data_IF_835648763592
#
_entry.id   IF_835648763592
#
_cell.length_a   1.000
_cell.length_b   1.000
_cell.length_c   1.000
_cell.angle_alpha   90.00
_cell.angle_beta   90.00
_cell.angle_gamma   90.00
#
_symmetry.space_group_name_H-M   'P 1'
#
loop_
_entity.id
_entity.type
_entity.pdbx_description
1 polymer ?
#
# COMPACT_ATOMS: atom_id res chain seq x y z
N UNK A 1 -21.58 -13.67 -3.42
CA UNK A 1 -20.58 -14.28 -4.10
C UNK A 1 -19.22 -13.17 -4.55
N UNK A 2 -18.59 -13.27 -3.92
CA UNK A 2 -17.40 -12.07 -4.27
C UNK A 2 -16.72 -12.43 -5.54
N UNK A 3 -16.83 -11.24 -6.78
CA UNK A 3 -16.21 -11.61 -8.11
C UNK A 3 -14.38 -11.66 -7.85
N UNK A 4 -14.14 -13.07 -8.36
CA UNK A 4 -12.99 -13.50 -8.78
C UNK A 4 -12.56 -12.55 -10.30
N UNK A 5 -12.23 -11.09 -9.82
CA UNK A 5 -11.60 -10.56 -11.24
C UNK A 5 -10.43 -9.70 -10.62
N UNK A 6 -9.73 -10.27 -9.55
CA UNK A 6 -8.57 -9.96 -9.00
C UNK A 6 -7.23 -10.00 -9.31
N UNK A 7 -7.38 -11.61 -10.08
CA UNK A 7 -6.41 -12.40 -10.62
C UNK A 7 -6.12 -12.34 -12.20
N UNK A 8 -7.21 -11.09 -12.50
CA UNK A 8 -6.55 -11.28 -14.28
C UNK A 8 -5.58 -10.16 -14.84
N UNK A 9 -5.56 -9.20 -13.96
CA UNK A 9 -4.37 -7.63 -13.95
C UNK A 9 -2.52 -8.69 -13.66
N UNK A 10 -2.83 -9.77 -13.10
CA UNK A 10 -1.59 -9.82 -12.06
C UNK A 10 -0.92 -10.91 -13.44
N UNK A 11 -1.66 -11.47 -14.25
CA UNK A 11 -1.19 -12.20 -15.16
C UNK A 11 -0.46 -11.34 -16.61
N UNK A 12 -0.94 -10.16 -16.36
CA UNK A 12 0.02 -9.16 -17.45
C UNK A 12 1.02 -8.56 -17.20
N UNK A 13 1.75 -8.72 -15.77
CA UNK A 13 2.69 -8.00 -15.37
C UNK A 13 4.02 -8.44 -16.24
N UNK A 14 4.31 -8.10 -17.17
CA UNK A 14 5.65 -8.03 -17.60
C UNK A 14 6.92 -7.31 -16.36
N UNK A 15 7.41 -7.35 -16.26
CA UNK A 15 8.68 -6.66 -15.07
C UNK A 15 10.09 -5.99 -16.21
N UNK A 16 9.98 -4.61 -16.54
CA UNK A 16 10.67 -4.35 -17.18
C UNK A 16 12.24 -4.76 -16.18
N UNK A 17 13.29 -4.55 -16.46
CA UNK A 17 14.52 -4.84 -16.39
C UNK A 17 14.85 -3.98 -15.03
N UNK A 18 15.21 -4.24 -13.90
CA UNK A 18 15.34 -3.52 -12.81
C UNK A 18 16.56 -4.17 -12.18
N UNK A 19 17.00 -2.43 -11.54
CA UNK A 19 18.33 -2.90 -10.92
C UNK A 19 17.87 -3.73 -9.21
N UNK A 20 19.25 -4.30 -9.08
CA UNK A 20 18.93 -5.15 -7.80
C UNK A 20 18.03 -4.27 -6.66
N UNK A 21 19.11 -3.05 -6.29
CA UNK A 21 18.68 -2.19 -5.26
C UNK A 21 17.02 -1.82 -5.45
N UNK A 22 16.67 -1.30 -6.63
CA UNK A 22 15.69 -1.31 -6.85
C UNK A 22 14.17 -2.35 -6.28
N UNK A 23 14.78 -3.59 -6.81
CA UNK A 23 14.19 -4.41 -6.62
C UNK A 23 14.04 -4.98 -4.93
N UNK A 24 14.91 -4.93 -4.56
CA UNK A 24 15.24 -5.09 -2.91
C UNK A 24 14.36 -4.30 -2.75
N UNK A 25 14.50 -3.02 -2.12
CA UNK A 25 13.69 -1.70 -1.93
C UNK A 25 12.22 -1.85 -2.25
N UNK A 26 11.50 -2.52 -2.91
CA UNK A 26 10.07 -2.89 -3.46
C UNK A 26 9.81 -3.83 -2.56
N UNK A 27 10.41 -5.16 -3.07
CA UNK A 27 10.47 -6.44 -1.75
C UNK A 27 10.41 -6.31 -0.24
N UNK A 28 11.08 -4.73 0.20
CA UNK A 28 11.23 -4.92 1.59
C UNK A 28 9.50 -3.94 2.14
N UNK A 29 9.38 -2.76 1.08
CA UNK A 29 8.53 -2.15 1.36
C UNK A 29 6.81 -2.81 1.09
N UNK A 30 7.16 -4.30 0.14
CA UNK A 30 5.67 -5.06 -0.09
C UNK A 30 5.58 -5.73 1.01
N UNK A 31 6.75 -6.44 1.68
CA UNK A 31 7.13 -7.14 2.76
C UNK A 31 6.42 -6.47 4.11
N UNK A 32 6.64 -4.71 4.40
CA UNK A 32 5.91 -4.50 5.28
C UNK A 32 4.51 -3.91 5.49
N UNK A 33 4.13 -3.92 3.79
CA UNK A 33 2.78 -3.95 3.62
C UNK A 33 1.70 -5.18 4.03
N UNK A 34 2.36 -6.20 3.67
CA UNK A 34 1.79 -7.56 4.21
C UNK A 34 1.54 -7.72 5.95
N UNK A 35 2.61 -7.66 6.22
CA UNK A 35 2.81 -7.58 7.83
C UNK A 35 1.76 -6.45 8.35
N UNK A 36 1.46 -4.84 7.95
CA UNK A 36 0.62 -3.98 8.61
C UNK A 36 -1.20 -4.89 7.61
N UNK A 37 -1.08 -5.38 6.37
CA UNK A 37 -2.30 -6.29 6.27
C UNK A 37 -2.49 -7.13 7.39
N UNK A 38 -1.87 -7.73 7.64
CA UNK A 38 -2.16 -9.05 8.60
C UNK A 38 -2.44 -8.35 10.18
N UNK A 39 -2.19 -6.68 10.01
CA UNK A 39 -2.84 -6.44 11.66
C UNK A 39 -4.16 -5.98 11.62
N UNK A 40 -4.34 -5.52 10.47
CA UNK A 40 -5.51 -4.91 10.20
C UNK A 40 -6.82 -5.58 10.03
N UNK A 41 -6.28 -7.15 9.22
CA UNK A 41 -7.34 -8.07 9.28
C UNK A 41 -8.02 -8.03 10.27
N UNK A 42 -6.74 -8.78 11.28
CA UNK A 42 -7.17 -9.19 12.67
C UNK A 42 -7.51 -8.02 13.31
N UNK A 43 -7.56 -6.95 13.36
CA UNK A 43 -8.49 -6.05 14.17
C UNK A 43 -9.86 -5.62 13.51
N UNK A 44 -10.18 -5.97 11.75
CA UNK A 44 -11.23 -5.72 11.30
C UNK A 44 -11.95 -6.66 12.09
N UNK A 45 -11.71 -8.30 12.13
CA UNK A 45 -12.12 -9.74 12.64
C UNK A 45 -12.87 -9.16 13.92
N UNK A 46 -12.20 -8.38 14.90
CA UNK A 46 -12.34 -8.14 16.10
C UNK A 46 -12.72 -7.50 16.47
N UNK A 47 -13.57 -6.31 15.27
CA UNK A 47 -14.37 -4.93 15.54
C UNK A 47 -13.56 -4.14 16.40
N UNK A 48 -11.93 -4.06 16.86
CA UNK A 48 -11.34 -2.88 17.26
C UNK A 48 -10.73 -1.91 16.93
N UNK A 49 -10.35 -0.87 17.24
CA UNK A 49 -9.93 0.23 16.89
C UNK A 49 -8.32 -0.25 16.66
N UNK A 50 -7.89 0.61 15.29
CA UNK A 50 -6.80 0.44 14.79
C UNK A 50 -5.87 1.08 15.67
N UNK A 51 -4.42 0.30 15.86
CA UNK A 51 -3.14 0.97 16.65
C UNK A 51 -2.69 2.05 15.95
N UNK A 52 -2.54 3.05 16.87
CA UNK A 52 -1.66 4.11 16.08
C UNK A 52 -0.65 3.82 15.39
N UNK A 53 0.33 2.81 16.04
CA UNK A 53 1.64 2.23 15.51
C UNK A 53 1.48 1.59 13.78
N UNK A 54 -0.10 1.44 13.47
CA UNK A 54 0.01 0.73 12.30
C UNK A 54 -0.34 1.88 11.22
N UNK A 55 -1.29 2.60 11.42
CA UNK A 55 -1.37 4.22 10.80
C UNK A 55 -0.10 5.11 10.75
N UNK A 56 0.79 4.97 11.53
CA UNK A 56 2.00 6.00 11.27
C UNK A 56 3.14 5.13 10.20
N UNK A 57 2.76 3.94 10.48
CA UNK A 57 3.60 2.95 9.27
C UNK A 57 2.99 3.15 7.69
N UNK A 58 1.40 2.67 8.03
CA UNK A 58 0.74 3.32 6.83
C UNK A 58 1.03 4.68 5.83
N UNK A 59 1.03 5.53 6.88
CA UNK A 59 1.32 6.77 6.80
C UNK A 59 2.72 7.06 5.98
N UNK A 60 3.75 6.35 6.60
CA UNK A 60 4.98 6.14 5.52
C UNK A 60 5.24 5.35 4.51
N UNK A 61 4.03 5.34 4.30
CA UNK A 61 3.97 4.15 3.01
C UNK A 61 3.49 4.96 2.07
N UNK A 62 2.73 6.18 2.31
CA UNK A 62 2.02 7.02 1.69
C UNK A 62 -0.02 6.92 1.66
N UNK A 63 -0.01 5.91 2.78
CA UNK A 63 -1.43 5.47 2.84
C UNK A 63 -2.27 6.18 3.93
N UNK A 64 -2.67 7.45 3.87
CA UNK A 64 -3.43 8.77 4.29
C UNK A 64 -5.27 8.06 5.31
N UNK A 65 -4.80 7.61 6.07
CA UNK A 65 -5.84 7.56 7.17
C UNK A 65 -6.69 8.83 7.61
N UNK A 66 -8.15 8.81 6.85
CA UNK A 66 -8.55 10.44 7.51
C UNK A 66 -9.17 9.69 9.02
N UNK A 67 -9.69 10.58 10.22
CA UNK A 67 -10.37 10.25 11.20
C UNK A 67 -11.27 9.48 10.90
N UNK A 68 -11.73 8.38 11.85
CA UNK A 68 -12.73 7.30 11.59
C UNK A 68 -13.01 6.27 10.48
N UNK A 69 -11.45 6.20 9.60
CA UNK A 69 -11.99 5.50 8.67
C UNK A 69 -11.20 3.97 9.44
N UNK A 70 -12.44 2.97 8.98
CA UNK A 70 -12.50 1.72 9.16
C UNK A 70 -11.46 0.80 8.94
N UNK A 71 -11.17 -0.27 9.36
CA UNK A 71 -10.20 -1.01 9.25
C UNK A 71 -10.71 -1.95 7.01
N UNK A 72 -11.57 -2.16 7.07
CA UNK A 72 -11.43 -2.43 5.95
C UNK A 72 -11.28 -1.30 4.49
N UNK A 73 -11.52 -0.19 4.93
CA UNK A 73 -10.77 1.31 3.99
C UNK A 73 -9.70 1.13 3.78
N UNK A 74 -8.71 1.26 5.45
CA UNK A 74 -7.61 0.72 5.16
C UNK A 74 -6.82 -0.41 4.34
N UNK A 75 -7.83 -1.35 4.54
CA UNK A 75 -7.19 -2.85 3.63
C UNK A 75 -7.30 -2.49 2.27
N UNK A 76 -8.37 -1.82 1.51
CA UNK A 76 -8.35 -1.13 0.16
C UNK A 76 -7.51 -0.77 -0.19
N UNK A 77 -7.05 0.50 0.80
CA UNK A 77 -5.92 1.30 0.34
C UNK A 77 -4.69 0.98 0.27
N UNK A 78 -4.35 -0.42 1.12
CA UNK A 78 -3.00 -1.20 1.01
C UNK A 78 -3.09 -1.80 -0.61
N UNK A 79 -4.13 -2.61 -0.47
CA UNK A 79 -4.26 -3.11 -1.72
C UNK A 79 -4.18 -2.37 -2.97
N UNK A 80 -4.71 -1.06 -3.20
CA UNK A 80 -4.03 0.03 -4.31
C UNK A 80 -2.42 0.49 -4.39
N UNK A 81 -1.40 0.28 -3.03
CA UNK A 81 -0.46 0.90 -3.29
C UNK A 81 0.40 -0.76 -3.54
N UNK A 82 0.12 -1.67 -2.89
CA UNK A 82 0.74 -3.19 -3.71
C UNK A 82 0.49 -3.07 -4.81
N UNK A 83 -1.04 -2.64 -5.60
CA UNK A 83 -0.98 -3.13 -7.20
C UNK A 83 0.05 -2.10 -7.96
N UNK A 84 -0.31 -1.21 -7.06
CA UNK A 84 1.06 0.36 -7.59
C UNK A 84 2.52 -0.64 -7.61
N UNK A 85 3.04 -0.81 -6.85
CA UNK A 85 4.32 -1.59 -6.96
C UNK A 85 4.02 -2.76 -7.28
N UNK A 86 3.52 -3.39 -7.89
CA UNK A 86 3.28 -4.68 -8.49
C UNK A 86 3.85 -4.00 -10.24
N UNK A 87 2.79 -2.66 -10.70
CA UNK A 87 2.56 -2.53 -12.22
C UNK A 87 3.52 -2.16 -12.96
N UNK A 88 4.80 -2.17 -11.78
CA UNK A 88 6.27 -1.53 -12.84
C UNK A 88 6.23 -0.46 -12.36
N UNK A 89 7.76 0.60 -11.39
CA UNK A 89 7.34 1.64 -10.97
C UNK A 89 7.59 3.12 -11.09
N UNK A 90 7.28 3.39 -12.77
CA UNK A 90 7.44 4.85 -13.22
C UNK A 90 6.63 5.97 -12.47
N UNK A 91 5.59 5.11 -11.30
CA UNK A 91 4.60 5.69 -10.28
C UNK A 91 5.51 5.80 -8.81
N UNK A 92 6.26 5.08 -8.40
CA UNK A 92 7.16 5.53 -7.48
C UNK A 92 7.67 6.79 -7.32
N UNK A 93 8.32 7.28 -8.07
CA UNK A 93 8.58 8.89 -8.42
C UNK A 93 7.28 9.81 -8.19
N UNK A 94 5.94 9.04 -8.73
CA UNK A 94 4.91 10.26 -8.45
C UNK A 94 4.44 10.31 -6.79
N UNK A 95 4.59 9.19 -6.02
CA UNK A 95 4.20 9.19 -4.71
C UNK A 95 5.55 9.70 -4.13
N UNK A 96 6.91 10.02 -4.47
CA UNK A 96 7.35 11.06 -3.91
C UNK A 96 7.28 12.51 -4.48
N UNK A 97 6.81 12.89 -5.83
CA UNK A 97 6.40 13.98 -6.33
C UNK A 97 5.40 14.76 -5.55
N UNK A 98 4.16 14.14 -5.20
CA UNK A 98 3.12 14.53 -4.38
C UNK A 98 3.44 14.63 -3.19
N UNK A 99 4.09 14.30 -2.23
CA UNK A 99 4.94 14.77 -1.18
C UNK A 99 5.46 15.84 -0.89
N UNK A 100 6.67 15.72 -2.14
CA UNK A 100 7.10 17.07 -2.10
C UNK A 100 6.50 18.38 -2.98
N UNK A 101 5.28 18.50 -3.49
CA UNK A 101 4.44 18.97 -3.97
C UNK A 101 3.70 19.82 -2.67
N UNK A 102 3.10 18.28 -1.78
CA UNK A 102 2.30 18.98 -0.92
C UNK A 102 3.19 19.80 0.23
N UNK A 103 4.47 19.36 0.75
CA UNK A 103 5.37 20.71 1.35
C UNK A 103 5.49 22.00 1.02
N UNK A 104 5.64 21.92 -0.47
CA UNK A 104 5.82 23.37 -0.68
C UNK A 104 4.57 24.41 -1.04
N UNK A 105 3.23 23.59 -0.75
CA UNK A 105 1.86 24.75 -0.91
C UNK A 105 1.25 24.38 0.33
N UNK A 106 2.21 24.12 1.42
CA UNK A 106 1.86 24.38 3.16
C UNK A 106 2.89 25.11 4.08
#
# INVERSE_FOLDING_TARGET
MATFVRNRVLNQLSWAEEEEERRASRRDALCELDGLLTQLEEVNLRGGAVPSRVLIALRRRGVIARPGVNPAELIEAIFGVQEAFMRQPDGADQLIAFEDLRRRIA
#
